data_IF_398738687422
#
_entry.id   IF_398738687422
#
_cell.length_a   1.000
_cell.length_b   1.000
_cell.length_c   1.000
_cell.angle_alpha   90.00
_cell.angle_beta   90.00
_cell.angle_gamma   90.00
#
_symmetry.space_group_name_H-M   'P 1'
#
loop_
_entity.id
_entity.type
_entity.pdbx_description
1 polymer ?
#
# COMPACT_ATOMS: atom_id res chain seq x y z
N UNK A 1 33.86 21.42 -18.44
CA UNK A 1 33.50 21.09 -17.23
C UNK A 1 32.18 20.47 -16.88
N UNK A 2 31.16 19.49 -17.37
CA UNK A 2 30.38 19.42 -17.44
C UNK A 2 29.45 18.84 -16.27
N UNK A 3 28.20 19.14 -16.39
CA UNK A 3 27.63 18.80 -15.42
C UNK A 3 27.69 16.54 -14.95
N UNK A 4 28.01 17.32 -13.33
CA UNK A 4 27.64 15.88 -12.93
C UNK A 4 26.18 15.81 -12.28
N UNK A 5 24.75 15.79 -12.79
CA UNK A 5 23.90 14.87 -12.79
C UNK A 5 24.00 14.21 -11.51
N UNK A 6 23.61 14.26 -10.49
CA UNK A 6 23.82 13.52 -8.92
C UNK A 6 22.71 12.43 -9.15
N UNK A 7 23.04 11.34 -9.65
CA UNK A 7 22.59 10.11 -10.17
C UNK A 7 23.22 9.56 -8.77
N UNK A 8 22.28 9.09 -7.91
CA UNK A 8 23.12 8.25 -6.51
C UNK A 8 23.53 7.04 -7.56
N UNK A 9 24.95 6.52 -6.96
CA UNK A 9 25.41 5.46 -7.31
C UNK A 9 24.53 4.20 -7.17
N UNK A 10 23.80 3.83 -8.17
CA UNK A 10 23.27 2.46 -7.93
C UNK A 10 24.63 1.51 -7.38
N UNK A 11 23.90 0.92 -6.07
CA UNK A 11 24.86 0.59 -5.50
C UNK A 11 24.34 -1.45 -6.42
N UNK A 12 24.68 -2.13 -6.94
CA UNK A 12 24.03 -3.33 -7.36
C UNK A 12 23.57 -4.04 -5.98
N UNK A 13 22.43 -4.57 -6.36
CA UNK A 13 21.51 -5.58 -5.43
C UNK A 13 22.54 -6.78 -4.90
N UNK A 14 23.05 -6.75 -3.90
CA UNK A 14 23.60 -7.87 -3.13
C UNK A 14 22.88 -9.09 -3.18
N UNK A 15 21.36 -9.29 -3.62
CA UNK A 15 20.29 -10.39 -3.31
C UNK A 15 20.10 -10.37 -4.76
N UNK A 16 19.28 -11.46 -4.73
CA UNK A 16 18.56 -11.91 -6.00
C UNK A 16 16.86 -11.91 -5.92
N UNK A 17 16.11 -11.66 -6.62
CA UNK A 17 14.86 -11.80 -6.18
C UNK A 17 14.40 -13.08 -6.41
N UNK A 18 13.59 -13.46 -5.35
CA UNK A 18 13.14 -15.15 -5.36
C UNK A 18 12.12 -15.00 -7.02
N UNK A 19 12.46 -16.00 -7.31
CA UNK A 19 11.43 -16.40 -8.45
C UNK A 19 10.21 -17.28 -8.43
N UNK A 20 10.02 -17.49 -6.97
CA UNK A 20 9.12 -18.37 -6.56
C UNK A 20 7.68 -17.68 -7.07
N UNK A 21 6.80 -18.49 -7.81
CA UNK A 21 5.55 -18.16 -7.38
C UNK A 21 4.29 -18.17 -6.92
N UNK A 22 3.28 -17.57 -6.54
CA UNK A 22 1.88 -17.63 -5.76
C UNK A 22 1.59 -19.16 -5.28
N UNK A 23 1.82 -20.04 -4.89
CA UNK A 23 1.24 -21.09 -4.46
C UNK A 23 -0.01 -21.67 -4.89
N UNK A 24 -0.79 -22.65 -5.38
CA UNK A 24 -2.63 -22.45 -5.42
C UNK A 24 -2.75 -23.24 -4.41
N UNK A 25 -4.67 -22.54 -4.58
CA UNK A 25 -5.66 -22.93 -3.41
C UNK A 25 -5.61 -24.42 -3.74
N UNK A 26 -5.84 -24.94 -2.38
CA UNK A 26 -5.99 -25.87 -2.62
C UNK A 26 -7.51 -26.22 -3.30
N UNK A 27 -7.36 -27.64 -3.89
CA UNK A 27 -8.75 -28.43 -4.03
C UNK A 27 -10.07 -28.20 -3.21
N UNK A 28 -9.83 -28.55 -1.99
CA UNK A 28 -10.25 -28.29 -0.49
C UNK A 28 -10.92 -26.98 0.40
N UNK A 29 -10.45 -26.35 -0.60
CA UNK A 29 -10.94 -24.67 0.10
C UNK A 29 -11.75 -24.65 -0.54
N UNK A 30 -12.38 -23.96 0.80
CA UNK A 30 -14.02 -23.05 0.58
C UNK A 30 -13.91 -21.54 0.26
N UNK A 31 -14.51 -21.43 -0.33
CA UNK A 31 -14.43 -19.60 -0.57
C UNK A 31 -15.76 -19.05 -0.60
N UNK A 32 -15.95 -17.61 -0.19
CA UNK A 32 -17.20 -16.78 -0.14
C UNK A 32 -16.55 -15.34 -0.74
N UNK A 33 -17.93 -15.10 -1.66
CA UNK A 33 -17.63 -13.49 -1.55
C UNK A 33 -17.07 -12.91 -0.53
N UNK A 34 -16.51 -12.02 0.01
CA UNK A 34 -15.92 -10.88 0.70
C UNK A 34 -17.46 -9.96 0.89
N UNK A 35 -17.58 -9.75 2.13
CA UNK A 35 -18.63 -8.22 2.61
C UNK A 35 -18.93 -7.16 1.90
N UNK A 36 -17.58 -7.05 1.32
CA UNK A 36 -17.51 -5.43 0.46
C UNK A 36 -17.93 -6.01 -0.89
N UNK A 37 -18.26 -7.01 -1.61
CA UNK A 37 -18.36 -7.35 -3.12
C UNK A 37 -20.23 -8.11 -3.38
N UNK A 38 -21.06 -7.00 -4.40
CA UNK A 38 -21.88 -7.62 -4.38
C UNK A 38 -22.16 -8.46 -6.16
N UNK A 39 -22.09 -9.14 -6.99
CA UNK A 39 -22.32 -9.49 -8.12
C UNK A 39 -24.14 -8.19 -8.56
N UNK A 40 -23.30 -7.51 -9.58
CA UNK A 40 -24.90 -6.50 -10.19
C UNK A 40 -24.71 -7.65 -11.53
N UNK A 41 -26.32 -7.60 -11.75
CA UNK A 41 -26.76 -8.25 -13.22
C UNK A 41 -26.07 -9.43 -13.42
N UNK A 42 -27.38 -10.34 -13.76
CA UNK A 42 -26.83 -11.64 -14.57
C UNK A 42 -25.96 -11.17 -15.98
N UNK A 43 -26.07 -10.39 -16.34
CA UNK A 43 -26.08 -9.73 -17.86
C UNK A 43 -24.66 -9.19 -18.52
N UNK A 44 -24.03 -8.16 -17.19
CA UNK A 44 -23.26 -7.68 -16.93
C UNK A 44 -22.00 -7.90 -16.73
N UNK A 45 -20.70 -7.99 -16.77
CA UNK A 45 -19.27 -9.01 -16.55
C UNK A 45 -18.89 -8.15 -15.77
N UNK A 46 -19.11 -7.83 -13.75
CA UNK A 46 -18.99 -6.07 -13.40
C UNK A 46 -19.22 -7.21 -12.19
N UNK A 47 -18.06 -6.94 -11.39
CA UNK A 47 -18.27 -6.81 -9.73
C UNK A 47 -18.30 -6.17 -9.34
N UNK A 48 -19.31 -5.53 -8.30
CA UNK A 48 -19.49 -4.20 -7.94
C UNK A 48 -18.58 -4.07 -6.18
N UNK A 49 -17.82 -3.75 -5.90
CA UNK A 49 -17.16 -3.53 -4.96
C UNK A 49 -17.85 -2.40 -4.34
N UNK A 50 -18.02 -2.26 -2.57
CA UNK A 50 -18.10 -1.63 -1.75
C UNK A 50 -19.29 -0.69 -1.42
N UNK A 51 -20.46 -1.04 -0.55
CA UNK A 51 -20.30 0.38 0.41
C UNK A 51 -20.42 -0.07 1.78
N UNK A 52 -20.71 1.41 2.49
CA UNK A 52 -21.23 0.79 4.15
C UNK A 52 -22.52 1.53 3.79
N UNK A 53 -23.51 1.44 4.03
CA UNK A 53 -24.72 2.27 3.96
C UNK A 53 -24.64 3.77 3.29
N UNK A 54 -25.20 3.99 2.16
CA UNK A 54 -25.55 4.94 1.43
C UNK A 54 -24.34 5.39 0.39
N UNK A 55 -22.86 4.70 0.27
CA UNK A 55 -22.11 5.27 -0.91
C UNK A 55 -22.56 4.37 -2.15
N UNK A 56 -22.23 5.05 -3.20
CA UNK A 56 -22.09 4.67 -4.81
C UNK A 56 -21.45 3.30 -4.67
N UNK A 57 -21.69 2.12 -5.35
CA UNK A 57 -20.08 1.14 -5.39
C UNK A 57 -19.71 1.19 -6.95
N UNK A 58 -18.26 0.86 -6.82
CA UNK A 58 -17.47 1.38 -7.40
C UNK A 58 -17.49 -0.41 -8.42
N UNK A 59 -17.50 -0.39 -9.90
CA UNK A 59 -17.67 -1.21 -10.61
C UNK A 59 -16.00 -1.65 -11.33
N UNK A 60 -15.65 -2.82 -10.50
CA UNK A 60 -14.50 -3.76 -11.00
C UNK A 60 -14.83 -4.48 -12.42
N UNK A 61 -14.34 -4.19 -13.61
CA UNK A 61 -14.87 -4.96 -14.72
C UNK A 61 -13.30 -6.29 -14.89
N UNK A 62 -14.14 -7.44 -14.76
CA UNK A 62 -12.80 -8.55 -15.69
C UNK A 62 -13.01 -8.69 -16.78
N UNK A 63 -12.13 -9.15 -17.24
CA UNK A 63 -11.79 -9.58 -18.51
C UNK A 63 -12.68 -10.44 -19.72
N UNK A 64 -12.95 -9.92 -20.76
CA UNK A 64 -14.33 -10.61 -21.31
C UNK A 64 -14.18 -12.28 -21.10
N UNK A 65 -12.94 -12.94 -21.12
CA UNK A 65 -13.25 -14.32 -21.51
C UNK A 65 -13.20 -14.90 -20.01
N UNK A 66 -12.07 -14.41 -19.19
CA UNK A 66 -12.01 -14.78 -18.17
C UNK A 66 -13.45 -14.30 -16.96
N UNK A 67 -14.65 -13.56 -17.40
CA UNK A 67 -15.73 -12.79 -16.75
C UNK A 67 -16.61 -14.21 -17.23
N UNK A 68 -16.72 -14.45 -18.24
CA UNK A 68 -18.17 -15.97 -18.29
C UNK A 68 -17.36 -17.22 -17.92
N UNK A 69 -16.11 -17.56 -17.39
CA UNK A 69 -15.17 -18.69 -16.93
C UNK A 69 -16.17 -18.11 -15.28
N UNK A 70 -15.90 -17.10 -15.38
CA UNK A 70 -16.15 -16.38 -13.28
C UNK A 70 -17.26 -16.53 -12.98
N UNK A 71 -18.09 -15.84 -14.10
CA UNK A 71 -19.67 -15.84 -13.36
C UNK A 71 -20.55 -17.52 -13.49
N UNK A 72 -19.47 -18.04 -14.34
CA UNK A 72 -20.14 -19.58 -13.79
C UNK A 72 -20.27 -20.89 -12.52
N UNK A 73 -19.27 -19.80 -11.65
CA UNK A 73 -18.55 -20.36 -10.80
C UNK A 73 -18.92 -19.35 -9.58
N UNK A 74 -18.71 -18.16 -9.46
CA UNK A 74 -19.25 -17.31 -8.47
C UNK A 74 -19.81 -17.32 -7.93
N UNK A 75 -20.92 -17.42 -8.43
CA UNK A 75 -22.45 -17.97 -7.55
C UNK A 75 -22.45 -18.97 -6.74
N UNK A 76 -21.42 -19.97 -7.22
CA UNK A 76 -21.48 -21.08 -6.32
C UNK A 76 -20.11 -21.18 -4.80
N UNK A 77 -19.68 -20.07 -5.15
CA UNK A 77 -18.40 -19.62 -4.03
C UNK A 77 -18.98 -18.63 -2.52
N UNK A 78 -20.27 -19.73 -2.20
CA UNK A 78 -20.71 -18.99 -1.06
C UNK A 78 -20.48 -19.81 0.44
N UNK A 79 -18.84 -20.09 0.55
CA UNK A 79 -18.04 -20.57 1.55
C UNK A 79 -18.49 -22.54 2.17
N UNK A 80 -19.18 -22.95 1.54
CA UNK A 80 -19.91 -24.02 2.05
C UNK A 80 -19.37 -25.19 0.66
N UNK A 81 -19.29 -24.84 0.01
CA UNK A 81 -18.91 -26.07 -1.46
C UNK A 81 -17.13 -26.26 -1.54
N UNK A 82 -16.19 -26.42 -1.60
CA UNK A 82 -15.24 -26.75 -1.70
C UNK A 82 -14.67 -26.65 -3.35
N UNK A 83 -13.74 -26.13 -3.82
CA UNK A 83 -13.38 -26.08 -5.44
C UNK A 83 -13.74 -27.29 -6.11
N UNK A 84 -13.43 -28.70 -5.36
CA UNK A 84 -13.76 -29.63 -6.15
C UNK A 84 -14.97 -30.36 -6.28
N UNK A 85 -16.19 -29.73 -4.93
CA UNK A 85 -17.72 -29.77 -5.19
C UNK A 85 -18.28 -29.12 -6.41
N UNK A 86 -17.71 -27.75 -6.63
CA UNK A 86 -18.04 -26.92 -7.62
C UNK A 86 -17.46 -27.01 -9.09
N UNK A 87 -16.42 -27.79 -9.22
CA UNK A 87 -15.81 -28.22 -10.65
C UNK A 87 -16.97 -29.26 -11.22
N UNK A 88 -17.39 -30.25 -9.80
CA UNK A 88 -18.39 -31.79 -10.11
C UNK A 88 -19.71 -31.00 -10.62
N UNK A 89 -20.53 -29.81 -9.62
CA UNK A 89 -21.58 -29.59 -10.02
C UNK A 89 -21.62 -28.94 -11.50
N UNK A 90 -20.88 -28.04 -11.41
CA UNK A 90 -20.23 -27.19 -12.90
C UNK A 90 -20.39 -28.08 -14.53
N UNK A 91 -19.87 -29.36 -13.78
CA UNK A 91 -18.80 -30.01 -14.72
C UNK A 91 -17.75 -29.38 -15.37
N UNK A 92 -17.22 -28.49 -14.79
CA UNK A 92 -16.32 -27.92 -15.38
C UNK A 92 -15.03 -28.57 -14.87
N UNK A 93 -13.83 -28.45 -15.81
CA UNK A 93 -12.33 -29.28 -15.15
C UNK A 93 -11.95 -28.07 -13.67
N UNK A 94 -10.79 -29.25 -12.67
CA UNK A 94 -11.13 -28.70 -11.39
C UNK A 94 -9.50 -27.53 -11.84
N UNK A 95 -8.54 -27.44 -13.17
CA UNK A 95 -7.82 -26.34 -12.79
C UNK A 95 -8.55 -25.00 -13.57
N UNK A 96 -9.15 -25.65 -14.19
CA UNK A 96 -10.06 -23.98 -15.04
C UNK A 96 -10.70 -23.24 -13.04
N UNK A 97 -11.72 -23.97 -12.14
CA UNK A 97 -12.28 -23.52 -11.46
C UNK A 97 -11.43 -23.24 -10.74
N UNK A 98 -10.27 -23.71 -10.14
CA UNK A 98 -8.96 -23.44 -9.22
C UNK A 98 -8.17 -22.22 -9.85
N UNK A 99 -7.72 -21.90 -11.22
CA UNK A 99 -7.13 -20.77 -11.64
C UNK A 99 -8.40 -19.35 -10.99
N UNK A 100 -9.65 -19.73 -11.58
CA UNK A 100 -10.88 -18.70 -11.02
C UNK A 100 -11.08 -18.20 -10.17
N UNK A 101 -11.09 -18.86 -9.46
CA UNK A 101 -11.09 -18.92 -7.95
C UNK A 101 -9.72 -18.09 -7.21
N UNK A 102 -8.75 -18.94 -7.85
CA UNK A 102 -7.37 -17.71 -7.58
C UNK A 102 -6.71 -16.44 -7.96
N UNK A 103 -7.55 -16.49 -8.80
CA UNK A 103 -7.59 -14.76 -9.74
C UNK A 103 -8.41 -14.11 -8.69
N UNK A 104 -9.52 -14.61 -8.62
CA UNK A 104 -10.28 -13.75 -7.57
C UNK A 104 -10.09 -13.75 -6.08
N UNK A 105 -9.15 -14.53 -5.91
CA UNK A 105 -8.84 -14.36 -4.38
C UNK A 105 -8.07 -13.04 -4.47
N UNK A 106 -7.02 -13.37 -5.10
CA UNK A 106 -5.36 -12.64 -5.80
C UNK A 106 -6.39 -11.36 -5.22
N UNK A 107 -7.46 -10.75 -6.20
CA UNK A 107 -8.15 -9.31 -6.36
C UNK A 107 -8.65 -8.74 -5.07
N UNK A 108 -8.96 -9.83 -4.15
CA UNK A 108 -9.77 -9.91 -2.91
C UNK A 108 -10.76 -9.75 -3.04
N UNK A 109 -11.69 -10.18 -3.58
CA UNK A 109 -12.96 -10.83 -4.31
C UNK A 109 -13.47 -11.58 -3.21
N UNK A 110 -12.99 -12.95 -3.04
CA UNK A 110 -12.97 -14.05 -2.17
C UNK A 110 -12.51 -14.30 -0.94
N UNK A 111 -13.01 -14.27 -0.04
CA UNK A 111 -12.51 -14.77 1.40
C UNK A 111 -11.78 -16.44 1.40
N UNK A 112 -11.25 -16.63 2.60
CA UNK A 112 -11.65 -18.17 2.64
C UNK A 112 -11.76 -18.59 3.69
N UNK A 113 -12.70 -19.64 3.63
CA UNK A 113 -13.93 -19.60 4.66
C UNK A 113 -13.52 -21.32 5.56
N UNK A 114 -12.49 -21.78 4.37
CA UNK A 114 -12.28 -23.23 5.45
C UNK A 114 -11.78 -23.63 6.46
N UNK A 115 -10.55 -22.40 6.89
CA UNK A 115 -9.34 -22.42 8.24
C UNK A 115 -8.19 -23.27 7.27
N UNK A 116 -8.13 -23.21 6.25
CA UNK A 116 -6.93 -24.53 5.64
C UNK A 116 -5.73 -23.55 5.99
N UNK A 117 -4.40 -23.92 5.60
CA UNK A 117 -3.31 -22.94 5.47
C UNK A 117 -3.63 -22.54 3.81
N UNK A 118 -3.22 -21.09 3.76
CA UNK A 118 -2.76 -20.78 2.63
C UNK A 118 -0.91 -20.38 2.07
N UNK A 119 -0.76 -20.32 1.15
CA UNK A 119 0.95 -20.11 0.77
C UNK A 119 0.78 -18.62 0.80
N UNK A 120 1.59 -18.26 1.52
CA UNK A 120 2.23 -17.23 2.17
C UNK A 120 2.10 -15.64 0.85
N UNK A 121 2.92 -16.34 -0.52
CA UNK A 121 2.74 -15.22 -1.51
C UNK A 121 1.42 -15.13 -1.98
N UNK A 122 0.62 -16.30 -2.45
CA UNK A 122 -1.04 -16.03 -2.44
C UNK A 122 -1.45 -15.18 -1.97
N UNK A 123 -1.12 -15.30 0.21
CA UNK A 123 -1.89 -14.45 0.43
C UNK A 123 -1.26 -12.87 0.15
N UNK A 124 0.19 -12.48 0.17
CA UNK A 124 0.68 -11.03 -0.17
C UNK A 124 -0.60 -10.57 -1.31
N UNK A 125 -0.41 -11.67 -2.27
CA UNK A 125 -1.38 -10.63 -3.26
C UNK A 125 -2.53 -10.10 -3.30
N UNK A 126 -3.01 -11.38 -2.45
CA UNK A 126 -4.52 -10.76 -1.86
C UNK A 126 -4.79 -9.84 -0.65
N UNK A 127 -3.32 -9.26 -0.07
CA UNK A 127 -3.32 -8.42 0.62
C UNK A 127 -3.04 -7.22 0.15
N UNK A 128 -2.12 -7.05 -0.93
CA UNK A 128 -2.08 -6.17 -1.84
C UNK A 128 -3.13 -5.42 -2.13
N UNK A 129 -4.19 -6.25 -3.17
CA UNK A 129 -5.92 -6.25 -3.55
C UNK A 129 -6.85 -5.77 -2.60
N UNK A 130 -6.53 -6.26 -0.85
CA UNK A 130 -7.54 -5.48 -0.29
C UNK A 130 -6.81 -4.44 0.76
N UNK A 131 -6.28 -3.86 0.22
CA UNK A 131 -5.64 -2.89 0.80
C UNK A 131 -6.23 -1.83 -0.49
N UNK A 132 -5.70 -1.62 -1.64
CA UNK A 132 -6.74 -0.68 -2.72
C UNK A 132 -8.04 -1.07 -2.79
N UNK A 133 -8.59 -1.95 -2.41
CA UNK A 133 -10.17 -1.80 -2.32
C UNK A 133 -10.40 -1.30 -1.12
N UNK A 134 -9.63 -1.26 0.01
CA UNK A 134 -10.09 -0.95 1.50
C UNK A 134 -9.82 0.60 1.24
N UNK A 135 -8.53 1.44 0.49
CA UNK A 135 -8.90 2.93 0.05
C UNK A 135 -9.85 3.50 -0.53
N UNK A 136 -10.72 2.58 -1.95
CA UNK A 136 -11.39 2.70 -3.00
C UNK A 136 -13.15 2.66 -1.66
N UNK A 137 -13.08 1.78 -0.96
CA UNK A 137 -13.99 1.90 -0.13
C UNK A 137 -14.68 2.88 0.94
N UNK A 138 -13.00 3.40 1.23
CA UNK A 138 -13.26 4.44 2.21
C UNK A 138 -12.96 6.25 1.68
N UNK A 139 -13.32 5.64 0.13
CA UNK A 139 -13.10 6.81 -0.32
C UNK A 139 -11.71 7.19 -0.75
N UNK A 140 -11.01 8.26 -1.48
CA UNK A 140 -10.17 9.26 -1.23
C UNK A 140 -9.56 9.87 0.05
N UNK A 141 -8.32 9.88 0.54
CA UNK A 141 -8.61 10.18 1.98
C UNK A 141 -8.64 11.83 1.40
N UNK A 142 -8.93 12.27 2.84
CA UNK A 142 -9.80 14.28 2.95
C UNK A 142 -8.79 14.85 2.75
N UNK A 143 -7.74 14.97 2.50
CA UNK A 143 -6.42 15.18 1.85
C UNK A 143 -6.35 15.27 0.52
N UNK A 144 -6.53 14.21 -0.33
CA UNK A 144 -6.44 13.69 -1.45
C UNK A 144 -7.78 14.28 -2.29
N UNK A 145 -8.72 14.24 -1.49
CA UNK A 145 -10.09 15.15 -2.10
C UNK A 145 -9.77 16.63 -2.44
N UNK A 146 -9.58 16.72 -1.10
CA UNK A 146 -9.57 18.58 -1.06
C UNK A 146 -8.62 18.76 -2.06
N UNK A 147 -7.27 17.90 -2.15
CA UNK A 147 -6.03 18.71 -3.56
C UNK A 147 -7.06 18.43 -5.09
N UNK A 148 -7.45 17.18 -5.01
CA UNK A 148 -8.48 17.55 -6.69
C UNK A 148 -9.49 18.28 -6.53
N UNK A 149 -10.09 18.50 -6.15
CA UNK A 149 -11.38 19.80 -5.97
C UNK A 149 -11.65 20.38 -5.44
N UNK A 150 -10.60 20.88 -4.52
CA UNK A 150 -10.72 22.57 -4.06
C UNK A 150 -9.56 23.14 -3.64
N UNK A 151 -9.05 24.31 -3.46
CA UNK A 151 -8.63 25.06 -3.12
C UNK A 151 -6.96 24.86 -1.63
N UNK A 152 -5.46 24.21 -2.16
CA UNK A 152 -4.64 23.96 -1.93
C UNK A 152 -4.01 25.62 -1.14
N UNK A 153 -4.01 25.31 0.45
CA UNK A 153 -3.61 26.67 0.72
C UNK A 153 -1.81 26.34 0.77
N UNK A 154 -0.90 27.65 1.28
CA UNK A 154 0.45 27.29 0.86
C UNK A 154 1.16 26.54 2.17
N UNK A 155 -0.19 26.80 3.72
CA UNK A 155 0.13 26.08 4.79
C UNK A 155 -0.04 24.89 4.50
N UNK A 156 -1.06 24.34 3.74
CA UNK A 156 -1.15 22.50 3.73
C UNK A 156 -0.17 22.03 2.70
N UNK A 157 0.16 22.87 1.96
CA UNK A 157 1.41 22.24 0.88
C UNK A 157 2.26 21.94 1.41
N UNK A 158 3.13 23.20 2.19
CA UNK A 158 3.81 22.93 3.66
C UNK A 158 3.71 21.88 4.25
N UNK A 159 2.55 21.56 4.96
CA UNK A 159 2.15 20.65 5.72
C UNK A 159 2.20 19.23 5.52
N UNK A 160 1.99 18.91 3.81
CA UNK A 160 1.76 18.02 3.50
C UNK A 160 3.34 17.39 3.15
N UNK A 161 4.35 18.01 2.81
CA UNK A 161 5.60 18.08 2.32
C UNK A 161 6.09 17.50 3.54
N UNK A 162 5.69 18.74 5.07
CA UNK A 162 7.13 18.20 6.58
C UNK A 162 6.25 16.70 6.63
N UNK A 163 5.33 16.41 6.75
CA UNK A 163 4.99 15.31 7.50
C UNK A 163 5.65 13.98 6.32
N UNK A 164 5.41 14.06 5.01
CA UNK A 164 6.50 13.03 4.21
C UNK A 164 7.91 12.82 4.54
N UNK A 165 8.56 14.05 4.76
CA UNK A 165 9.66 14.22 5.64
C UNK A 165 10.16 13.64 6.84
N UNK A 166 9.30 13.81 7.71
CA UNK A 166 8.65 13.14 8.95
C UNK A 166 8.98 11.53 8.98
N UNK A 167 7.85 11.31 7.62
CA UNK A 167 7.90 10.31 7.80
C UNK A 167 9.49 9.49 7.29
N UNK A 168 9.66 9.86 6.17
CA UNK A 168 11.00 9.49 5.49
C UNK A 168 12.24 9.41 6.51
N UNK A 169 12.30 10.44 7.27
CA UNK A 169 13.20 10.62 8.47
C UNK A 169 13.30 9.42 9.67
N UNK A 170 11.87 9.16 9.64
CA UNK A 170 11.78 7.90 10.78
C UNK A 170 12.21 6.70 10.01
N UNK A 171 12.18 6.09 8.49
CA UNK A 171 12.94 5.02 7.74
C UNK A 171 13.88 4.05 8.68
N UNK A 172 14.76 4.62 9.55
CA UNK A 172 15.99 3.85 9.92
C UNK A 172 15.73 3.50 11.60
N UNK A 173 14.20 4.20 11.64
CA UNK A 173 13.48 3.50 13.03
C UNK A 173 12.71 2.44 13.04
N UNK A 174 11.80 2.31 11.93
CA UNK A 174 11.22 1.21 11.97
C UNK A 174 11.97 -0.12 10.80
N UNK A 175 12.81 0.32 10.03
CA UNK A 175 13.71 -0.52 9.63
C UNK A 175 14.48 -0.99 10.01
N UNK A 176 14.74 -0.82 10.52
CA UNK A 176 16.45 -1.47 11.35
C UNK A 176 15.66 -2.00 12.37
N UNK A 177 14.67 -1.76 12.86
CA UNK A 177 13.71 -2.75 13.75
C UNK A 177 13.50 -3.95 13.06
N UNK A 178 12.88 -4.23 11.58
CA UNK A 178 12.67 -5.14 10.75
C UNK A 178 13.57 -5.47 10.37
N UNK A 179 15.15 -5.01 10.14
CA UNK A 179 16.35 -5.89 10.15
C UNK A 179 16.60 -6.71 10.75
N UNK A 180 16.76 -5.96 12.12
CA UNK A 180 17.28 -7.29 13.78
C UNK A 180 16.47 -8.14 13.42
N UNK A 181 14.63 -8.34 13.31
CA UNK A 181 13.91 -9.44 13.81
C UNK A 181 13.88 -10.39 12.12
N UNK A 182 14.30 -10.22 11.47
CA UNK A 182 14.28 -11.13 10.07
C UNK A 182 14.92 -12.69 10.30
N UNK A 183 14.85 -13.71 10.07
CA UNK A 183 14.42 -15.14 10.39
C UNK A 183 16.17 -15.58 9.48
N UNK A 184 16.47 -15.06 8.80
CA UNK A 184 17.38 -15.47 7.61
C UNK A 184 18.05 -13.97 7.58
N UNK A 185 19.83 -14.86 7.28
CA UNK A 185 20.31 -13.79 6.66
C UNK A 185 20.35 -13.28 5.52
N UNK A 186 19.46 -13.84 4.87
CA UNK A 186 18.69 -13.68 3.24
C UNK A 186 17.97 -12.52 3.70
N UNK A 187 17.07 -12.17 4.16
CA UNK A 187 15.98 -11.35 4.50
C UNK A 187 16.83 -10.48 4.95
N UNK A 188 17.63 -10.64 6.34
CA UNK A 188 18.11 -9.36 7.16
C UNK A 188 19.06 -8.35 5.80
N UNK A 189 19.85 -9.06 4.39
CA UNK A 189 20.44 -8.75 3.69
C UNK A 189 19.54 -7.63 2.96
N UNK A 190 18.38 -8.36 2.50
CA UNK A 190 17.61 -7.38 1.72
C UNK A 190 16.75 -6.38 2.12
N UNK A 191 16.51 -6.56 3.63
CA UNK A 191 16.13 -5.49 4.33
C UNK A 191 17.08 -4.31 4.49
N UNK A 192 18.13 -4.84 5.15
CA UNK A 192 19.47 -3.68 4.99
C UNK A 192 19.84 -3.13 3.75
N UNK A 193 20.15 -3.11 2.87
CA UNK A 193 20.04 -2.63 1.45
C UNK A 193 18.99 -2.06 1.29
N UNK A 194 16.91 -2.50 1.27
CA UNK A 194 16.52 -1.43 1.44
C UNK A 194 16.84 0.12 2.62
N UNK A 195 17.03 -0.23 4.14
CA UNK A 195 17.07 0.38 4.46
C UNK A 195 18.31 1.72 4.30
N UNK A 196 19.40 1.01 3.50
CA UNK A 196 20.51 1.92 3.01
C UNK A 196 20.29 2.97 2.13
N UNK A 197 18.80 2.16 1.10
CA UNK A 197 18.47 3.28 -0.11
C UNK A 197 17.24 4.35 0.91
N UNK A 198 16.78 4.00 1.84
CA UNK A 198 15.82 4.75 2.39
C UNK A 198 16.52 5.94 3.33
N UNK A 199 17.70 5.29 3.87
CA UNK A 199 18.23 6.33 5.18
C UNK A 199 18.64 7.46 4.38
N UNK A 200 18.90 8.08 3.57
CA UNK A 200 19.21 9.63 3.03
C UNK A 200 17.85 9.77 2.37
N UNK A 201 16.69 9.83 1.96
CA UNK A 201 15.50 10.23 1.43
C UNK A 201 15.62 11.37 2.12
N UNK A 202 15.18 11.54 3.69
CA UNK A 202 15.02 12.82 4.21
C UNK A 202 16.17 13.78 4.12
N UNK A 203 17.11 13.44 4.25
CA UNK A 203 17.97 14.75 3.55
C UNK A 203 17.98 15.21 2.43
N UNK A 204 17.63 14.32 1.47
CA UNK A 204 17.24 14.95 -0.10
C UNK A 204 15.69 15.54 -0.27
N UNK A 205 14.71 15.06 0.42
CA UNK A 205 13.50 15.89 0.91
C UNK A 205 13.47 17.23 1.65
N UNK A 206 14.34 17.13 2.58
CA UNK A 206 14.75 18.41 3.02
C UNK A 206 15.12 19.65 2.18
N UNK A 207 16.22 19.19 0.87
CA UNK A 207 16.01 20.24 0.09
C UNK A 207 14.34 21.29 -0.51
N UNK A 208 13.58 20.17 -0.84
CA UNK A 208 11.92 20.61 -0.91
C UNK A 208 11.75 21.84 0.34
N UNK A 209 11.44 21.56 1.51
CA UNK A 209 11.16 22.05 2.39
C UNK A 209 11.87 23.47 3.03
N UNK A 210 13.47 23.36 2.67
CA UNK A 210 14.06 24.57 2.31
C UNK A 210 13.61 25.56 1.06
N UNK A 211 13.30 24.73 0.11
CA UNK A 211 12.66 25.50 -1.72
C UNK A 211 11.89 26.04 -1.43
N UNK A 212 10.79 25.32 -0.22
CA UNK A 212 9.22 25.75 0.13
C UNK A 212 9.22 27.34 1.30
N UNK A 213 10.68 27.55 1.78
CA UNK A 213 10.51 28.32 2.90
C UNK A 213 11.02 28.25 4.17
N UNK A 214 10.94 27.09 4.52
CA UNK A 214 11.59 26.29 5.62
C UNK A 214 12.97 27.00 6.05
N UNK A 215 12.84 27.17 7.29
CA UNK A 215 14.50 27.31 8.06
C UNK A 215 14.59 26.39 8.77
N UNK A 216 16.18 25.78 9.12
CA UNK A 216 16.80 25.02 9.60
C UNK A 216 15.98 25.43 11.41
N UNK A 217 15.92 26.26 11.87
CA UNK A 217 15.17 26.46 13.09
C UNK A 217 13.58 25.98 12.89
N UNK A 218 12.86 26.04 12.16
CA UNK A 218 11.71 25.60 11.92
C UNK A 218 11.55 24.24 11.45
N UNK A 219 12.33 23.30 11.02
CA UNK A 219 12.55 21.74 11.06
C UNK A 219 13.38 21.21 12.19
N UNK A 220 14.08 21.89 13.51
CA UNK A 220 14.39 21.58 14.26
C UNK A 220 13.00 21.69 15.67
N UNK A 221 12.17 22.78 15.10
CA UNK A 221 11.15 22.74 15.77
C UNK A 221 10.19 21.55 15.85
N UNK A 222 10.34 21.39 14.58
CA UNK A 222 8.78 20.58 13.89
C UNK A 222 9.06 18.99 14.53
N UNK A 223 7.79 18.84 14.43
CA UNK A 223 7.28 17.43 15.18
C UNK A 223 6.59 16.40 14.49
N UNK A 224 6.24 15.61 13.78
CA UNK A 224 5.30 14.81 13.19
C UNK A 224 4.27 15.26 14.06
N UNK A 225 3.05 15.10 13.29
CA UNK A 225 1.22 15.10 13.56
C UNK A 225 0.92 13.88 14.64
N UNK A 226 0.58 13.97 15.53
CA UNK A 226 0.18 12.98 16.20
C UNK A 226 -0.31 11.52 15.77
N UNK A 227 -1.02 11.71 14.93
CA UNK A 227 -1.49 10.48 14.03
C UNK A 227 -0.45 10.02 13.02
N UNK A 228 1.12 10.51 12.28
CA UNK A 228 1.82 10.85 12.02
C UNK A 228 2.87 9.63 12.44
N UNK A 229 2.95 10.40 13.87
CA UNK A 229 3.69 9.55 14.99
C UNK A 229 3.03 8.09 15.53
N UNK A 230 1.36 8.08 15.11
CA UNK A 230 1.19 6.63 15.47
C UNK A 230 1.26 5.91 14.36
N UNK A 231 1.16 6.44 12.98
CA UNK A 231 1.44 5.76 11.75
C UNK A 231 3.30 4.75 12.24
N UNK A 232 4.37 5.80 11.78
CA UNK A 232 5.25 5.52 12.67
C UNK A 232 5.72 4.38 13.76
N UNK A 233 5.04 4.28 14.52
CA UNK A 233 5.10 3.95 16.11
C UNK A 233 4.53 2.25 15.28
N UNK A 234 3.50 2.35 14.55
CA UNK A 234 3.10 1.15 14.19
C UNK A 234 3.98 0.50 13.51
N UNK A 235 4.63 0.87 12.50
CA UNK A 235 5.15 0.04 11.46
C UNK A 235 6.82 0.12 12.57
N UNK A 236 7.39 0.96 13.86
CA UNK A 236 8.43 0.28 14.31
C UNK A 236 8.13 -1.08 15.20
N UNK A 237 6.70 -0.80 15.82
CA UNK A 237 6.27 -2.04 16.61
C UNK A 237 6.09 -3.33 15.46
N UNK A 238 5.52 -3.06 14.48
CA UNK A 238 5.46 -4.41 13.54
C UNK A 238 6.96 -4.81 12.84
N UNK A 239 7.72 -4.16 13.10
CA UNK A 239 9.47 -4.08 12.26
C UNK A 239 9.93 -5.19 13.84
N UNK A 240 9.12 -5.01 15.07
CA UNK A 240 10.08 -5.73 15.67
C UNK A 240 9.23 -6.81 16.15
N UNK A 241 8.09 -6.63 15.82
CA UNK A 241 7.05 -8.05 16.64
C UNK A 241 6.44 -8.89 15.63
N UNK A 242 6.25 -8.54 14.01
CA UNK A 242 5.48 -9.53 13.09
C UNK A 242 6.28 -8.73 11.56
N UNK A 243 7.35 -9.16 11.46
CA UNK A 243 8.38 -9.33 10.05
C UNK A 243 6.84 -9.28 8.78
N UNK A 244 6.03 -10.47 8.93
CA UNK A 244 4.91 -10.28 8.11
C UNK A 244 3.86 -9.44 7.70
N UNK A 245 3.71 -8.73 8.92
CA UNK A 245 3.32 -7.76 9.12
C UNK A 245 3.66 -6.69 8.67
N UNK A 246 4.63 -6.41 9.21
CA UNK A 246 5.92 -4.95 8.56
C UNK A 246 5.75 -4.79 7.07
N UNK A 247 6.16 -6.04 6.36
CA UNK A 247 6.44 -6.28 4.92
C UNK A 247 5.16 -6.21 4.39
N UNK A 248 3.91 -6.57 4.74
CA UNK A 248 2.67 -6.19 3.95
C UNK A 248 2.05 -4.88 3.99
N UNK A 249 2.57 -4.02 4.70
CA UNK A 249 2.43 -2.63 4.96
C UNK A 249 3.18 -1.76 4.15
N UNK A 250 4.47 -1.96 4.11
CA UNK A 250 5.29 -1.56 3.63
C UNK A 250 5.21 -1.72 2.13
N UNK A 251 5.07 -3.34 1.57
CA UNK A 251 4.52 -3.74 0.47
C UNK A 251 3.56 -2.98 -0.54
N UNK A 252 2.82 -2.44 0.33
CA UNK A 252 1.77 -1.65 -0.04
C UNK A 252 1.47 0.04 -0.18
N UNK A 253 2.78 0.21 0.82
CA UNK A 253 2.98 1.81 0.63
C UNK A 253 4.57 1.81 -0.35
N UNK A 254 4.99 1.32 -0.85
CA UNK A 254 5.84 0.91 -2.01
C UNK A 254 5.47 1.34 -3.24
N UNK A 255 5.67 2.11 -4.25
CA UNK A 255 4.87 2.57 -5.01
C UNK A 255 5.15 1.41 -6.11
N UNK A 256 3.35 1.16 -6.97
CA UNK A 256 3.31 0.22 -7.89
C UNK A 256 3.75 0.76 -8.89
N UNK A 257 4.41 0.12 -10.07
CA UNK A 257 4.66 0.39 -11.42
C UNK A 257 3.68 1.08 -12.37
N UNK A 258 2.38 0.13 -12.11
CA UNK A 258 1.10 0.83 -12.66
C UNK A 258 0.64 2.34 -12.04
N UNK A 259 1.09 2.56 -10.76
CA UNK A 259 0.76 3.50 -10.67
C UNK A 259 1.54 5.08 -11.61
N UNK A 260 2.50 5.19 -11.75
CA UNK A 260 3.52 5.77 -12.26
C UNK A 260 2.69 6.92 -12.88
N UNK A 261 1.98 6.45 -13.78
CA UNK A 261 1.31 7.44 -14.35
C UNK A 261 0.30 8.54 -13.91
N UNK A 262 -0.81 7.76 -12.61
CA UNK A 262 -1.48 8.61 -11.50
C UNK A 262 -0.02 9.64 -10.80
N UNK A 263 0.87 9.40 -10.01
CA UNK A 263 1.97 9.62 -9.70
C UNK A 263 2.12 10.81 -9.96
N UNK A 264 2.37 11.54 -11.32
CA UNK A 264 2.87 11.88 -12.25
C UNK A 264 1.84 12.99 -12.45
N UNK A 265 0.79 12.54 -12.74
CA UNK A 265 -0.39 13.45 -12.86
C UNK A 265 -0.92 14.33 -11.36
N UNK A 266 -0.39 13.32 -10.35
CA UNK A 266 -0.86 13.92 -8.77
C UNK A 266 0.30 15.22 -9.15
N UNK A 267 1.49 15.18 -8.88
CA UNK A 267 2.75 16.20 -8.43
C UNK A 267 2.70 17.22 -10.01
N UNK A 268 2.03 17.03 -10.78
CA UNK A 268 1.25 18.34 -11.79
C UNK A 268 0.89 18.96 -11.66
N UNK A 269 -0.40 18.25 -11.26
CA UNK A 269 -1.81 19.11 -10.28
C UNK A 269 -1.11 19.99 -9.15
N UNK A 270 0.05 19.29 -8.30
CA UNK A 270 0.15 19.95 -6.91
C UNK A 270 0.93 21.40 -7.48
N UNK A 271 1.86 20.91 -8.51
CA UNK A 271 2.46 22.30 -9.23
C UNK A 271 1.10 23.62 -9.88
N UNK A 272 0.34 22.81 -10.49
CA UNK A 272 -1.02 23.98 -10.86
C UNK A 272 -1.63 24.87 -10.01
N UNK A 273 -1.71 24.29 -8.35
CA UNK A 273 -1.95 25.38 -7.20
C UNK A 273 -1.55 26.80 -7.28
N UNK A 274 0.29 26.14 -7.53
CA UNK A 274 0.78 27.90 -7.85
C UNK A 274 1.84 28.12 -6.45
N UNK A 275 1.01 27.74 -5.10
CA UNK A 275 1.64 27.65 -4.02
C UNK A 275 2.91 27.72 -3.13
N UNK A 276 3.84 27.16 -4.26
CA UNK A 276 4.96 26.63 -3.54
C UNK A 276 5.94 27.01 -4.80
N UNK A 277 7.17 26.83 -4.91
CA UNK A 277 8.21 27.10 -5.80
C UNK A 277 8.00 25.88 -6.79
N UNK A 278 8.10 25.49 -7.96
CA UNK A 278 8.46 23.81 -8.41
C UNK A 278 9.21 23.36 -7.77
N UNK A 279 9.74 23.85 -7.47
CA UNK A 279 11.77 23.89 -6.57
C UNK A 279 11.33 23.03 -5.32
N UNK A 280 10.30 23.50 -4.67
CA UNK A 280 10.03 22.59 -3.57
C UNK A 280 9.41 21.06 -3.51
N UNK A 281 8.71 20.88 -4.51
CA UNK A 281 8.22 19.71 -5.12
C UNK A 281 9.08 18.57 -5.92
N UNK A 282 9.95 19.04 -6.44
CA UNK A 282 11.07 18.15 -7.38
C UNK A 282 11.41 16.77 -6.68
N UNK A 283 12.01 17.18 -5.08
CA UNK A 283 12.63 15.92 -4.80
C UNK A 283 11.64 15.04 -4.24
N UNK A 284 9.99 15.28 -3.58
CA UNK A 284 9.65 14.78 -3.54
C UNK A 284 8.67 13.66 -4.06
N UNK A 285 8.70 14.48 -5.60
CA UNK A 285 7.99 13.83 -6.97
C UNK A 285 9.04 12.83 -7.04
N UNK A 286 10.08 13.10 -7.38
CA UNK A 286 11.66 12.56 -7.73
C UNK A 286 11.36 11.08 -6.98
N UNK A 287 11.24 11.64 -5.55
CA UNK A 287 11.12 10.27 -4.73
C UNK A 287 10.04 9.52 -4.93
N UNK A 288 8.29 9.72 -4.95
CA UNK A 288 7.50 8.62 -5.69
C UNK A 288 7.75 7.75 -6.84
N UNK A 289 8.22 9.14 -7.64
CA UNK A 289 8.38 7.94 -8.97
C UNK A 289 9.83 7.04 -9.07
N UNK A 290 10.90 7.49 -8.15
CA UNK A 290 11.66 6.20 -7.97
C UNK A 290 10.85 5.25 -7.40
N UNK A 291 10.20 5.53 -6.65
CA UNK A 291 9.66 4.10 -5.38
C UNK A 291 8.71 3.95 -7.17
N UNK A 292 7.98 3.89 -7.80
CA UNK A 292 7.35 3.58 -9.07
C UNK A 292 8.05 2.67 -10.01
N UNK A 293 9.46 3.07 -9.58
CA UNK A 293 10.00 2.56 -11.26
C UNK A 293 11.41 1.50 -10.64
N UNK A 294 11.48 1.34 -9.39
CA UNK A 294 12.61 0.48 -8.81
C UNK A 294 12.83 -0.69 -8.25
N UNK A 295 11.31 -1.45 -8.77
CA UNK A 295 11.03 -3.20 -8.24
C UNK A 295 11.31 -2.82 -6.34
N UNK A 296 10.47 -1.64 -5.92
CA UNK A 296 10.63 -1.53 -4.53
C UNK A 296 9.88 -2.25 -3.92
N UNK A 297 8.82 -2.86 -4.35
CA UNK A 297 7.78 -4.19 -4.32
C UNK A 297 8.07 -5.00 -3.74
N UNK A 298 9.09 -5.36 -3.95
CA UNK A 298 9.85 -6.43 -3.65
C UNK A 298 10.45 -6.91 -2.22
N UNK A 299 10.36 -5.83 -1.94
CA UNK A 299 10.79 -5.42 -0.10
C UNK A 299 9.80 -5.93 0.47
N UNK A 300 8.40 -5.90 0.12
CA UNK A 300 7.55 -6.35 0.77
C UNK A 300 7.07 -7.79 0.83
N UNK A 301 7.42 -8.29 -0.57
CA UNK A 301 7.08 -9.90 -1.07
C UNK A 301 8.30 -10.92 -0.66
N UNK A 302 9.04 -10.51 -0.70
CA UNK A 302 10.35 -11.62 -0.54
C UNK A 302 10.08 -11.56 1.41
N UNK A 303 9.82 -11.64 2.02
CA UNK A 303 9.98 -12.40 3.09
C UNK A 303 8.21 -13.19 3.56
N UNK A 304 7.71 -12.65 2.35
CA UNK A 304 6.00 -13.73 1.85
C UNK A 304 7.02 -15.53 1.20
N UNK A 305 7.38 -14.52 0.37
CA UNK A 305 8.20 -16.03 -0.25
C UNK A 305 9.07 -16.81 0.31
N UNK A 306 10.13 -15.96 0.93
CA UNK A 306 10.56 -17.19 2.44
C UNK A 306 9.96 -17.84 3.65
N UNK A 307 8.54 -17.51 3.37
CA UNK A 307 7.55 -18.02 4.39
C UNK A 307 7.42 -19.29 4.15
N UNK A 308 6.38 -20.23 5.08
CA UNK A 308 6.12 -21.33 4.59
C UNK A 308 4.59 -21.09 4.76
N UNK A 309 3.25 -21.63 4.24
CA UNK A 309 2.07 -21.88 4.62
C UNK A 309 1.55 -20.95 6.16
N UNK A 310 0.61 -20.16 5.55
CA UNK A 310 0.19 -19.50 7.01
C UNK A 310 -1.27 -20.07 6.98
N UNK A 311 -1.16 -19.96 8.38
CA UNK A 311 -2.47 -20.36 9.22
C UNK A 311 -3.63 -19.37 9.00
N UNK A 312 -4.64 -19.76 9.05
CA UNK A 312 -5.81 -18.86 9.62
C UNK A 312 -6.06 -17.83 10.28
N UNK A 313 -5.13 -18.14 11.84
CA UNK A 313 -4.60 -17.11 12.58
C UNK A 313 -3.66 -16.30 11.80
N UNK A 314 -2.68 -16.30 11.21
CA UNK A 314 -1.72 -15.64 10.61
C UNK A 314 -2.29 -14.91 9.71
N UNK A 315 -3.36 -15.33 8.74
CA UNK A 315 -4.17 -14.42 7.69
C UNK A 315 -4.68 -13.69 8.71
N UNK A 316 -5.24 -13.79 9.54
CA UNK A 316 -6.62 -12.69 10.02
C UNK A 316 -5.74 -11.29 11.19
N UNK A 317 -4.45 -12.20 11.45
CA UNK A 317 -3.78 -11.20 12.28
C UNK A 317 -2.93 -10.29 11.18
N UNK A 318 -2.54 -10.71 10.24
CA UNK A 318 -1.51 -10.16 8.74
C UNK A 318 -2.59 -8.71 8.60
N UNK A 319 -3.89 -9.32 8.28
CA UNK A 319 -5.31 -8.60 7.61
C UNK A 319 -5.59 -7.64 8.41
N UNK A 320 -5.84 -7.91 9.71
CA UNK A 320 -6.00 -7.03 10.79
C UNK A 320 -4.64 -5.68 11.05
N UNK A 321 -3.67 -6.02 10.74
CA UNK A 321 -2.93 -5.24 11.26
C UNK A 321 -2.42 -4.32 9.82
N UNK A 322 -2.70 -4.60 8.49
CA UNK A 322 -2.79 -3.81 7.69
C UNK A 322 -3.40 -3.04 7.35
N UNK A 323 -5.11 -3.54 7.88
CA UNK A 323 -5.67 -2.65 7.79
C UNK A 323 -6.28 -1.52 9.02
N UNK A 324 -5.22 -1.94 9.78
CA UNK A 324 -4.59 -0.63 10.85
C UNK A 324 -3.95 0.87 10.24
N UNK A 325 -2.55 -0.44 9.80
CA UNK A 325 -2.08 0.76 8.68
C UNK A 325 -2.45 1.93 7.96
N UNK A 326 -4.03 0.90 6.91
CA UNK A 326 -4.22 2.35 6.43
C UNK A 326 -5.20 2.70 6.49
N UNK A 327 -5.96 2.77 8.15
CA UNK A 327 -6.60 3.20 8.88
C UNK A 327 -5.60 4.28 9.67
N UNK A 328 -4.72 4.27 9.82
CA UNK A 328 -3.46 4.98 10.30
C UNK A 328 -3.45 6.61 9.17
N UNK A 329 -3.36 5.81 7.95
CA UNK A 329 -3.11 6.70 6.73
C UNK A 329 -3.97 7.43 6.50
N UNK A 330 -5.37 7.49 6.48
CA UNK A 330 -6.71 7.99 6.51
C UNK A 330 -6.32 9.14 7.98
N UNK A 331 -6.22 8.85 9.00
CA UNK A 331 -5.96 9.67 10.13
C UNK A 331 -5.44 10.61 9.93
N UNK A 332 -4.15 10.26 9.63
CA UNK A 332 -3.21 11.51 9.42
C UNK A 332 -3.50 12.29 8.29
N UNK A 333 -4.17 11.97 7.28
CA UNK A 333 -4.71 13.04 5.62
C UNK A 333 -5.63 13.36 6.67
N UNK A 334 -6.16 13.20 7.58
CA UNK A 334 -7.75 14.04 8.60
C UNK A 334 -7.08 15.22 9.18
N UNK A 335 -6.03 14.89 9.91
CA UNK A 335 -5.51 15.36 10.67
C UNK A 335 -4.73 16.56 10.26
N UNK A 336 -4.07 16.31 8.82
CA UNK A 336 -3.30 17.43 8.19
C UNK A 336 -4.06 18.29 7.42
N UNK A 337 -5.29 17.95 7.16
CA UNK A 337 -6.42 19.15 6.92
C UNK A 337 -6.65 19.66 8.43
N UNK A 338 -6.86 19.34 9.76
CA UNK A 338 -7.43 19.95 10.51
C UNK A 338 -6.47 21.18 10.99
N UNK A 339 -5.41 20.31 10.66
CA UNK A 339 -4.17 21.45 11.37
C UNK A 339 -4.18 22.90 9.99
N UNK A 340 -3.24 21.83 8.98
CA UNK A 340 -2.87 22.46 8.14
C UNK A 340 -4.15 23.54 6.93
N UNK A 341 -5.23 22.52 7.00
CA UNK A 341 -6.02 23.33 5.86
C UNK A 341 -6.33 24.76 6.23
N UNK A 342 -6.37 25.60 7.83
CA UNK A 342 -6.60 27.28 7.70
C UNK A 342 -5.85 27.62 7.24
N UNK A 343 -6.04 28.94 6.67
CA UNK A 343 -4.80 29.63 5.70
C UNK A 343 -3.97 30.09 7.12
N UNK A 344 -4.55 30.43 8.56
CA UNK A 344 -4.17 31.22 9.13
C UNK A 344 -3.02 30.20 10.72
N UNK A 345 -1.92 29.83 10.92
CA UNK A 345 -1.92 29.79 12.15
C UNK A 345 -0.12 28.95 12.16
N UNK A 346 0.48 27.97 13.07
CA UNK A 346 2.03 28.04 12.57
C UNK A 346 2.25 27.08 11.28
N UNK A 347 3.31 27.64 11.01
CA UNK A 347 4.28 26.35 9.65
C UNK A 347 4.76 25.26 10.53
N UNK A 348 5.04 24.75 11.30
CA UNK A 348 5.02 23.76 11.35
C UNK A 348 4.05 23.25 12.56
N UNK A 349 4.15 21.94 12.97
CA UNK A 349 3.67 21.23 14.20
C UNK A 349 4.69 21.55 14.94
N UNK A 350 4.47 21.27 16.76
CA UNK A 350 5.37 21.74 17.55
C UNK A 350 4.35 20.76 19.16
N UNK A 351 4.35 19.78 19.42
CA UNK A 351 3.87 18.81 20.48
C UNK A 351 3.82 19.85 21.88
N UNK A 352 4.73 20.90 21.80
CA UNK A 352 4.46 21.37 23.13
C UNK A 352 3.60 23.21 22.98
N UNK A 353 2.91 23.02 21.99
CA UNK A 353 2.37 24.14 21.51
C UNK A 353 0.48 23.25 21.44
#
# INVERSE_FOLDING_TARGET
MSENNGHLPIIGRAWHPSTREPGPLLPATRLALANWVRPDGLARRELVLGAAEGEPWEVMTIDSESAEQAWRVIHLLDGKRTLSDIAKETRLDLALVSSVAQDLYHRAVLVQTSGLEVDALTYYEHLRSLAGIAQQRWGPSSMLRRFWTGPVSRRLAVGYLLENYHFAAAASSHQSAAVASQPTERLKTILSEHLSFEYWHHAWLKRGLVAAGLTEADLEQASPLISMQALINHLRWLGMADPLSYSACIGVGEGDPTALATVGKFWERFTEHGVLPVEAFGPFRDHDIGDCSDDHDQFGREPFADAGPLTAADQARIRRRLITFCRLTMAYHRELLDFYGPEQGPTVFSVED
#
